data_IF_032226317913
#
_entry.id   IF_032226317913
#
_cell.length_a   1.000
_cell.length_b   1.000
_cell.length_c   1.000
_cell.angle_alpha   90.00
_cell.angle_beta   90.00
_cell.angle_gamma   90.00
#
_symmetry.space_group_name_H-M   'P 1'
#
loop_
_entity.id
_entity.type
_entity.pdbx_description
1 polymer ?
#
# COMPACT_ATOMS: atom_id res chain seq x y z
N UNK A 1 -11.93 2.35 -5.88
CA UNK A 1 -11.26 1.26 -4.87
C UNK A 1 -10.57 2.63 -4.00
N UNK A 2 -11.15 2.16 -2.20
CA UNK A 2 -10.48 3.68 -1.58
C UNK A 2 -10.06 3.05 -0.61
N UNK A 3 -8.58 3.34 0.17
CA UNK A 3 -8.15 2.84 1.42
C UNK A 3 -6.88 3.35 1.91
N UNK A 4 -6.33 3.25 2.87
CA UNK A 4 -5.46 4.15 3.22
C UNK A 4 -3.86 3.68 3.37
N UNK A 5 -2.97 4.39 3.10
CA UNK A 5 -1.66 4.08 3.03
C UNK A 5 -1.01 3.26 4.06
N UNK A 6 -0.92 1.96 4.72
CA UNK A 6 -0.72 1.45 5.82
C UNK A 6 0.74 1.76 6.06
N UNK A 7 2.08 1.28 4.88
CA UNK A 7 3.16 1.09 5.41
C UNK A 7 3.89 1.49 3.73
N UNK A 8 4.84 2.73 4.28
CA UNK A 8 5.86 2.67 2.85
C UNK A 8 7.13 2.44 3.11
N UNK A 9 8.28 1.86 2.32
CA UNK A 9 9.22 1.44 2.69
C UNK A 9 10.02 2.02 1.00
N UNK A 10 10.53 3.26 1.87
CA UNK A 10 10.72 4.39 0.65
C UNK A 10 12.48 3.46 0.36
N UNK A 11 13.24 3.30 0.81
CA UNK A 11 14.62 2.34 0.47
C UNK A 11 14.27 1.44 -0.56
N UNK A 12 13.50 0.76 -0.83
CA UNK A 12 13.03 -0.52 -1.95
C UNK A 12 11.90 -0.08 -2.63
N UNK A 13 11.14 1.27 -2.69
CA UNK A 13 10.23 1.69 -3.75
C UNK A 13 9.10 1.06 -3.62
N UNK A 14 8.56 0.54 -2.51
CA UNK A 14 7.10 -0.36 -2.27
C UNK A 14 6.62 0.20 -1.09
N UNK A 15 5.31 -0.20 -0.94
CA UNK A 15 4.39 0.08 -0.18
C UNK A 15 3.13 -0.60 0.22
N UNK A 16 2.47 -0.84 1.27
CA UNK A 16 0.85 -1.42 1.30
C UNK A 16 -0.33 -0.45 1.87
N UNK A 17 -1.22 -0.72 1.66
CA UNK A 17 -2.62 -0.02 1.47
C UNK A 17 -3.44 -1.15 2.09
N UNK A 18 -4.26 -0.74 3.31
CA UNK A 18 -5.07 -1.35 3.68
C UNK A 18 -6.71 -0.99 3.16
N UNK A 19 -6.99 -1.69 2.10
CA UNK A 19 -8.87 -1.46 1.47
C UNK A 19 -9.46 -1.41 2.31
N UNK A 20 -10.64 -0.68 2.36
CA UNK A 20 -12.07 -0.63 2.88
C UNK A 20 -12.44 -1.52 2.87
N UNK A 21 -12.50 -2.60 1.88
CA UNK A 21 -13.18 -4.28 1.93
C UNK A 21 -11.80 -5.43 2.39
N UNK A 22 -11.26 -4.61 3.51
CA UNK A 22 -10.15 -5.69 4.43
C UNK A 22 -9.00 -6.10 3.80
N UNK A 23 -9.07 -6.02 2.85
CA UNK A 23 -7.96 -6.50 1.86
C UNK A 23 -6.47 -5.38 2.29
N UNK A 24 -5.34 -6.18 1.92
CA UNK A 24 -3.90 -5.45 1.38
C UNK A 24 -3.35 -5.82 0.43
N UNK A 25 -3.33 -4.50 -0.36
CA UNK A 25 -3.00 -4.22 -1.67
C UNK A 25 -1.55 -3.84 -1.41
N UNK A 26 -0.41 -4.35 -2.25
CA UNK A 26 1.26 -4.47 -2.46
C UNK A 26 0.63 -2.93 -3.66
N UNK A 27 1.97 -1.77 -3.39
CA UNK A 27 2.23 -1.57 -4.70
C UNK A 27 3.50 -1.06 -4.64
N UNK A 28 4.25 -0.53 -5.84
CA UNK A 28 5.10 -0.45 -6.54
C UNK A 28 5.34 1.10 -6.77
N UNK A 29 6.07 1.81 -6.57
CA UNK A 29 6.40 3.43 -7.04
C UNK A 29 7.65 3.53 -8.10
N UNK A 30 7.33 2.50 -9.38
CA UNK A 30 8.65 2.51 -10.45
C UNK A 30 7.35 2.18 -11.30
#
# INVERSE_FOLDING_TARGET
MRGTIKRVVRDRGFGFIHADDGREIFFHHT
#
